data_IF_952091025612
#
_entry.id   IF_952091025612
#
_cell.length_a   1.000
_cell.length_b   1.000
_cell.length_c   1.000
_cell.angle_alpha   90.00
_cell.angle_beta   90.00
_cell.angle_gamma   90.00
#
_symmetry.space_group_name_H-M   'P 1'
#
loop_
_entity.id
_entity.type
_entity.pdbx_description
1 polymer ?
#
# COMPACT_ATOMS: atom_id res chain seq x y z
N UNK A 1 -0.44 -13.70 -15.13
CA UNK A 1 -0.82 -12.75 -16.14
C UNK A 1 -0.19 -11.51 -16.13
N UNK A 2 0.31 -10.55 -16.77
CA UNK A 2 0.89 -9.52 -16.70
C UNK A 2 0.29 -8.49 -17.33
N UNK A 3 -0.43 -7.51 -16.50
CA UNK A 3 -1.27 -7.20 -17.40
C UNK A 3 -0.48 -5.36 -18.15
N UNK A 4 -0.10 -5.14 -19.10
CA UNK A 4 0.63 -4.07 -19.16
C UNK A 4 -0.18 -2.59 -18.82
N UNK A 5 0.26 -1.98 -17.87
CA UNK A 5 0.12 -0.91 -17.23
C UNK A 5 0.50 0.52 -17.55
N UNK A 6 1.69 0.13 -18.45
CA UNK A 6 3.32 1.17 -18.71
C UNK A 6 3.90 1.00 -20.31
N UNK A 7 3.98 1.83 -20.55
CA UNK A 7 4.68 1.38 -22.11
C UNK A 7 6.16 1.68 -22.12
N UNK A 8 6.90 1.95 -21.11
CA UNK A 8 8.18 1.29 -20.46
C UNK A 8 8.09 0.37 -20.07
N UNK A 9 9.69 -0.26 -20.51
CA UNK A 9 9.86 -2.04 -19.23
C UNK A 9 10.51 -0.93 -17.68
N UNK A 10 10.22 -1.92 -16.87
CA UNK A 10 10.37 -1.39 -16.17
C UNK A 10 12.14 -1.23 -15.18
N UNK A 11 12.03 -0.48 -14.60
CA UNK A 11 13.09 -0.24 -14.48
C UNK A 11 14.14 -1.49 -13.00
N UNK A 12 15.27 -1.28 -12.85
CA UNK A 12 15.46 -2.00 -11.43
C UNK A 12 15.28 -1.61 -10.11
N UNK A 13 14.09 -2.14 -9.45
CA UNK A 13 13.91 -2.01 -8.24
C UNK A 13 12.23 -1.42 -8.37
N UNK A 14 11.34 -1.54 -9.35
CA UNK A 14 10.26 -1.61 -9.99
C UNK A 14 9.48 -2.25 -9.36
N UNK A 15 8.51 -2.51 -8.43
CA UNK A 15 7.78 -3.85 -7.55
C UNK A 15 6.34 -3.55 -8.81
N UNK A 16 5.94 -4.85 -9.16
CA UNK A 16 5.01 -4.61 -10.33
C UNK A 16 4.00 -5.55 -9.51
N UNK A 17 2.31 -5.11 -8.95
CA UNK A 17 1.60 -5.48 -8.85
C UNK A 17 1.02 -7.02 -10.01
N UNK A 18 0.98 -8.11 -9.45
CA UNK A 18 0.49 -8.90 -10.88
C UNK A 18 -0.95 -9.24 -10.62
N UNK A 19 -1.71 -8.20 -9.65
CA UNK A 19 -3.33 -8.19 -9.61
C UNK A 19 -3.75 -9.59 -8.53
N UNK A 20 -4.75 -9.52 -8.32
CA UNK A 20 -5.39 -10.67 -7.24
C UNK A 20 -5.52 -11.80 -7.93
N UNK A 21 -6.05 -12.99 -7.47
CA UNK A 21 -6.90 -14.17 -8.42
C UNK A 21 -8.42 -13.64 -7.95
N UNK A 22 -9.02 -14.07 -8.81
CA UNK A 22 -10.08 -14.35 -8.50
C UNK A 22 -11.01 -14.69 -7.33
N UNK A 23 -12.26 -13.48 -6.82
CA UNK A 23 -12.47 -13.81 -5.29
C UNK A 23 -11.28 -13.34 -4.05
N UNK A 24 -10.21 -12.29 -4.67
CA UNK A 24 -9.44 -12.16 -3.56
C UNK A 24 -9.84 -10.83 -3.39
N UNK A 25 -10.82 -9.87 -3.80
CA UNK A 25 -11.09 -8.84 -3.23
C UNK A 25 -12.15 -8.61 -1.94
N UNK A 26 -12.30 -8.12 -1.39
CA UNK A 26 -13.15 -7.91 -0.34
C UNK A 26 -14.72 -7.86 -0.57
N UNK A 27 -14.54 -7.63 -1.94
CA UNK A 27 -15.67 -6.69 -2.27
C UNK A 27 -16.51 -7.90 -3.19
N UNK A 28 -15.46 -9.12 -3.68
CA UNK A 28 -15.84 -10.20 -4.25
C UNK A 28 -16.41 -11.32 -2.97
N UNK A 29 -15.73 -11.03 -1.71
CA UNK A 29 -16.35 -12.02 -0.81
C UNK A 29 -17.42 -11.31 0.25
N UNK A 30 -17.47 -10.09 -0.21
CA UNK A 30 -18.58 -9.49 0.85
C UNK A 30 -18.15 -9.41 2.15
N UNK A 31 -16.59 -9.05 2.29
CA UNK A 31 -16.44 -9.01 3.87
C UNK A 31 -15.48 -7.95 3.58
N UNK A 32 -15.40 -7.18 4.17
CA UNK A 32 -14.09 -5.51 4.57
C UNK A 32 -13.51 -5.71 5.98
N UNK A 33 -12.64 -5.50 5.67
CA UNK A 33 -11.62 -5.38 6.92
C UNK A 33 -11.99 -4.23 7.98
N UNK A 34 -11.94 -5.09 8.92
CA UNK A 34 -12.15 -4.11 10.25
C UNK A 34 -10.34 -4.32 11.28
N UNK A 35 -10.92 -3.06 11.82
CA UNK A 35 -9.40 -2.99 13.33
C UNK A 35 -9.19 -4.11 13.83
N UNK A 36 -8.35 -4.56 14.00
CA UNK A 36 -8.19 -5.13 14.75
C UNK A 36 -7.85 -6.74 13.97
N UNK A 37 -8.79 -6.94 12.58
CA UNK A 37 -8.18 -7.89 11.53
C UNK A 37 -6.69 -8.12 11.26
N UNK A 38 -6.29 -9.59 11.40
CA UNK A 38 -5.50 -9.97 10.78
C UNK A 38 -5.13 -10.36 9.03
N UNK A 39 -4.43 -10.10 8.58
CA UNK A 39 -4.96 -10.44 7.01
C UNK A 39 -3.36 -10.93 6.74
N UNK A 40 -3.82 -12.62 6.00
CA UNK A 40 -2.45 -13.12 5.70
C UNK A 40 -2.87 -13.23 4.58
N UNK A 41 -1.51 -13.01 3.56
CA UNK A 41 -1.49 -13.89 2.54
C UNK A 41 -0.46 -14.55 2.60
N UNK A 42 -0.43 -15.73 2.01
CA UNK A 42 0.88 -16.72 2.19
C UNK A 42 0.48 -16.77 0.01
N UNK A 43 1.78 -17.35 -0.28
CA UNK A 43 2.39 -17.62 -1.48
C UNK A 43 3.14 -18.76 -1.35
N UNK A 44 3.28 -19.91 -2.25
CA UNK A 44 3.87 -21.02 -2.05
C UNK A 44 5.59 -20.69 -2.74
N UNK A 45 6.08 -21.16 -1.63
CA UNK A 45 7.81 -20.85 -2.47
C UNK A 45 8.30 -19.47 -1.49
N UNK A 46 7.25 -18.69 -1.70
CA UNK A 46 7.81 -17.13 -0.77
C UNK A 46 7.75 -17.14 0.59
N UNK A 47 6.64 -17.24 0.78
CA UNK A 47 6.13 -17.48 2.33
C UNK A 47 5.02 -16.84 2.61
N UNK A 48 4.72 -16.44 3.82
CA UNK A 48 3.49 -15.63 4.56
C UNK A 48 3.84 -14.21 4.37
N UNK A 49 2.75 -13.33 4.27
CA UNK A 49 2.89 -11.91 4.50
C UNK A 49 1.24 -11.65 5.96
N UNK A 50 1.69 -11.34 6.84
CA UNK A 50 1.10 -10.97 8.33
C UNK A 50 0.92 -9.76 8.56
N UNK A 51 -0.43 -8.63 8.10
CA UNK A 51 -0.21 -7.39 8.22
C UNK A 51 -1.57 -6.91 9.31
N UNK A 52 -0.94 -6.66 10.41
CA UNK A 52 -2.40 -6.47 11.42
C UNK A 52 -3.36 -4.71 10.72
N UNK A 53 -4.57 -4.78 11.07
CA UNK A 53 -5.14 -4.01 10.26
C UNK A 53 -5.57 -3.24 10.94
N UNK A 54 -5.15 -1.87 11.40
CA UNK A 54 -5.20 -0.53 12.76
C UNK A 54 -5.63 0.51 11.80
N UNK A 55 -6.67 1.51 12.42
CA UNK A 55 -7.02 2.48 12.05
C UNK A 55 -5.69 3.84 11.82
N UNK A 56 -4.84 3.47 12.93
CA UNK A 56 -3.39 4.19 13.01
C UNK A 56 -2.82 4.06 11.74
N UNK A 57 -2.07 5.05 11.49
CA UNK A 57 -0.82 5.21 10.34
C UNK A 57 0.55 4.88 10.92
N UNK A 58 1.02 3.67 10.67
CA UNK A 58 2.42 3.80 11.33
C UNK A 58 3.38 4.23 10.80
N UNK A 59 4.07 4.92 11.42
CA UNK A 59 5.27 5.79 11.06
C UNK A 59 6.84 5.20 10.07
N UNK A 60 6.21 5.09 9.13
CA UNK A 60 7.51 4.20 8.49
C UNK A 60 8.50 5.24 8.38
N UNK A 61 9.97 4.08 8.73
CA UNK A 61 11.36 4.65 8.61
C UNK A 61 11.68 4.88 7.41
N UNK A 62 11.38 5.65 6.24
CA UNK A 62 11.80 5.71 5.30
C UNK A 62 13.23 6.28 5.24
N UNK A 63 13.96 5.23 4.30
CA UNK A 63 15.66 5.32 4.00
C UNK A 63 15.63 6.46 2.77
N UNK A 64 16.39 7.29 3.60
CA UNK A 64 17.35 8.45 2.17
C UNK A 64 16.46 9.08 0.77
N UNK A 65 15.82 10.15 2.16
CA UNK A 65 15.18 10.95 0.96
C UNK A 65 16.69 11.59 0.64
N UNK A 66 17.04 12.21 -0.85
CA UNK A 66 18.40 12.97 -1.48
C UNK A 66 17.40 14.30 -1.63
N UNK A 67 17.78 15.31 -0.61
CA UNK A 67 17.23 16.25 -0.63
C UNK A 67 17.40 17.25 -1.68
N UNK A 68 16.75 17.54 -2.48
CA UNK A 68 16.68 19.40 -2.46
C UNK A 68 15.35 19.71 -3.18
N UNK A 69 14.20 20.49 -2.70
CA UNK A 69 14.19 22.00 -2.91
C UNK A 69 13.52 21.97 -1.57
N UNK A 70 13.21 23.49 -0.97
CA UNK A 70 12.51 24.09 -0.12
C UNK A 70 11.15 24.49 -0.94
N UNK A 71 10.40 24.06 -0.36
CA UNK A 71 9.15 25.06 -0.45
C UNK A 71 8.56 25.10 0.72
N UNK A 72 8.48 26.24 2.15
CA UNK A 72 8.07 26.10 2.91
C UNK A 72 6.62 26.95 2.70
N UNK A 73 5.69 26.82 4.12
CA UNK A 73 4.68 28.26 4.27
C UNK A 73 3.53 27.59 3.59
N UNK A 74 2.60 27.67 4.12
CA UNK A 74 1.36 27.31 3.51
C UNK A 74 0.06 27.19 4.47
N UNK A 75 -0.46 27.71 5.51
CA UNK A 75 -1.83 27.46 6.59
C UNK A 75 -2.94 27.05 5.72
N UNK A 76 -4.18 26.83 6.46
CA UNK A 76 -5.65 26.70 6.41
C UNK A 76 -6.20 25.91 7.40
N UNK A 77 -6.25 26.79 8.61
CA UNK A 77 -7.47 26.79 9.19
C UNK A 77 -8.44 25.61 9.38
N UNK A 78 -9.10 25.55 10.43
CA UNK A 78 -10.59 25.41 11.01
C UNK A 78 -10.78 25.46 12.26
N UNK A 79 -11.41 26.43 12.50
CA UNK A 79 -12.73 27.00 13.56
C UNK A 79 -13.97 25.48 13.67
N UNK A 80 -13.79 25.44 14.67
CA UNK A 80 -14.90 25.17 15.26
C UNK A 80 -15.38 24.30 16.33
N UNK A 81 -15.87 25.44 17.30
CA UNK A 81 -16.77 24.25 18.38
C UNK A 81 -16.06 24.62 19.36
#
# INVERSE_FOLDING_TARGET
>A
MLARVDRRPPAAGDIIGSGTMGFGAGVEIGRFLQPGDILELELEGVGTLRTPVSVEREKHHGGRRRASTLMKSGNHDDETV
#
